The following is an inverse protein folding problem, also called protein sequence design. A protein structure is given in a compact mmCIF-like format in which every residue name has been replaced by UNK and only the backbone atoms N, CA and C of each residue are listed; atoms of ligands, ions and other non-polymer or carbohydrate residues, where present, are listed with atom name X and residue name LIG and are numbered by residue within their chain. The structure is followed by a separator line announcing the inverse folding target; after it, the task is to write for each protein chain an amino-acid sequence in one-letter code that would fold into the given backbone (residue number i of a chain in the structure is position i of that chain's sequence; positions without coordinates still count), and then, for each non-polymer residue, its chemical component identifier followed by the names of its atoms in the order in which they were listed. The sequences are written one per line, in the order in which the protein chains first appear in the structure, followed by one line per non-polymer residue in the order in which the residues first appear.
data_IF_641350118808
#
_entry.id   IF_641350118808
#
_cell.length_a   1.000
_cell.length_b   1.000
_cell.length_c   1.000
_cell.angle_alpha   90.00
_cell.angle_beta   90.00
_cell.angle_gamma   90.00
#
_symmetry.space_group_name_H-M   'P 1'
#
loop_
_entity.id
_entity.type
_entity.pdbx_description
1 polymer ?
#
# COMPACT_ATOMS: atom_id res chain seq x y z
N UNK A 1 1.91 -8.83 -15.80
CA UNK A 1 1.83 -7.67 -15.13
C UNK A 1 2.64 -6.66 -14.26
N UNK A 2 3.31 -5.83 -14.81
CA UNK A 2 4.00 -5.04 -13.58
C UNK A 2 3.25 -4.81 -12.72
N UNK A 3 3.95 -5.00 -11.27
CA UNK A 3 3.17 -4.78 -10.28
C UNK A 3 3.49 -3.06 -9.90
N UNK A 4 2.59 -2.29 -10.30
CA UNK A 4 3.10 -0.88 -10.15
C UNK A 4 2.01 -0.05 -8.84
N UNK A 5 2.70 0.71 -7.97
CA UNK A 5 2.52 0.68 -6.49
C UNK A 5 0.85 1.26 -7.10
N UNK A 6 0.00 2.18 -6.44
CA UNK A 6 -1.20 2.71 -6.91
C UNK A 6 -0.23 4.21 -6.72
N UNK A 7 -0.48 5.53 -7.35
CA UNK A 7 0.21 6.27 -7.17
C UNK A 7 -0.64 7.27 -5.92
N UNK A 8 -1.35 7.00 -5.41
CA UNK A 8 -1.85 7.78 -4.21
C UNK A 8 -0.61 7.14 -3.13
N UNK A 9 -0.66 6.30 -3.01
CA UNK A 9 -0.21 5.19 -2.09
C UNK A 9 1.44 5.80 -2.07
N UNK A 10 1.89 5.75 -3.70
CA UNK A 10 3.56 6.91 -3.38
C UNK A 10 3.61 8.03 -2.97
N UNK A 11 2.45 8.81 -3.22
CA UNK A 11 2.25 9.77 -2.79
C UNK A 11 2.98 10.21 -1.32
N UNK A 12 1.65 9.44 -0.52
CA UNK A 12 1.95 9.10 0.82
C UNK A 12 3.03 8.73 1.59
N UNK A 13 3.73 7.71 0.90
CA UNK A 13 4.66 7.37 1.23
C UNK A 13 6.32 8.18 0.81
N UNK A 14 6.14 8.93 -0.87
CA UNK A 14 7.05 9.80 -0.92
C UNK A 14 7.03 11.21 0.39
N UNK A 15 5.84 11.44 0.29
CA UNK A 15 5.61 12.71 1.68
C UNK A 15 6.02 12.17 3.29
N UNK A 16 5.52 10.90 3.33
CA UNK A 16 6.67 10.12 4.68
C UNK A 16 7.71 9.96 4.73
N UNK A 17 8.40 9.97 3.90
CA UNK A 17 10.10 9.43 3.43
C UNK A 17 11.26 10.46 3.92
N UNK A 18 10.64 11.64 3.38
CA UNK A 18 11.51 12.79 4.02
C UNK A 18 11.53 13.04 6.05
N UNK A 19 10.65 12.86 6.19
CA UNK A 19 10.57 12.70 7.70
C UNK A 19 11.34 11.64 8.38
N UNK A 20 11.45 10.37 7.64
CA UNK A 20 12.18 9.54 8.26
C UNK A 20 13.71 10.12 8.32
N UNK A 21 14.23 10.46 7.13
CA UNK A 21 15.50 11.44 7.24
C UNK A 21 15.63 12.34 8.14
N UNK A 22 14.93 13.21 8.39
CA UNK A 22 15.18 14.47 9.04
C UNK A 22 15.01 13.75 10.72
N UNK A 23 14.69 12.65 11.20
CA UNK A 23 14.70 12.06 12.22
C UNK A 23 16.05 11.57 12.37
N UNK A 24 16.30 10.29 11.57
CA UNK A 24 17.86 10.06 11.35
C UNK A 24 18.96 11.08 12.04
N UNK A 25 18.35 12.18 11.16
CA UNK A 25 19.42 13.04 11.73
C UNK A 25 19.50 13.35 13.39
N UNK A 26 18.01 13.72 13.66
CA UNK A 26 18.04 13.97 14.90
C UNK A 26 18.82 13.15 15.96
N UNK A 27 18.13 11.98 15.63
CA UNK A 27 19.03 10.85 16.65
C UNK A 27 20.71 10.82 16.39
N UNK A 28 21.03 10.63 15.66
CA UNK A 28 22.30 10.35 15.10
C UNK A 28 22.84 12.20 15.61
N UNK A 29 22.38 13.49 15.76
CA UNK A 29 22.44 14.82 16.10
C UNK A 29 23.10 14.49 17.94
N UNK A 30 21.71 13.43 18.54
CA UNK A 30 21.13 12.90 19.66
C UNK A 30 22.94 12.36 20.09
N UNK A 31 22.80 11.30 19.34
CA UNK A 31 23.84 10.17 20.02
C UNK A 31 25.27 11.28 19.91
N UNK A 32 26.12 11.47 18.95
CA UNK A 32 26.87 12.46 18.88
C UNK A 32 27.00 13.44 20.06
N UNK A 33 25.92 14.02 20.58
CA UNK A 33 25.81 15.08 21.83
C UNK A 33 25.97 13.82 23.16
N UNK A 34 25.22 12.77 23.07
CA UNK A 34 25.44 11.91 24.45
C UNK A 34 27.11 11.55 24.24
N UNK A 35 27.78 11.35 23.47
CA UNK A 35 29.16 10.59 23.84
C UNK A 35 29.94 12.27 23.43
N UNK A 36 29.46 13.41 23.89
CA UNK A 36 30.40 14.35 24.21
C UNK A 36 31.24 14.64 22.59
N UNK A 37 30.78 13.97 21.61
CA UNK A 37 31.61 14.06 20.25
C UNK A 37 31.43 15.46 19.77
N UNK A 38 30.66 16.36 19.60
CA UNK A 38 30.48 17.47 19.28
C UNK A 38 31.08 18.75 20.69
N UNK A 39 32.28 18.44 20.73
CA UNK A 39 32.87 20.02 21.53
C UNK A 39 32.07 21.35 21.15
N UNK A 40 31.31 22.10 21.79
CA UNK A 40 31.01 23.87 21.59
C UNK A 40 29.99 23.63 20.54
N UNK A 41 28.01 23.23 20.96
CA UNK A 41 27.66 24.17 20.90
C UNK A 41 27.30 24.96 22.26
N UNK A 42 27.86 25.55 22.42
CA UNK A 42 27.57 26.35 24.15
C UNK A 42 26.34 26.77 23.79
N UNK A 43 24.93 26.52 23.92
CA UNK A 43 23.92 26.46 24.06
C UNK A 43 23.49 26.18 25.27
N UNK A 44 24.64 27.07 26.33
CA UNK A 44 24.44 27.85 27.96
C UNK A 44 23.36 27.99 28.25
N UNK A 45 21.97 27.57 28.29
CA UNK A 45 20.85 27.86 29.50
C UNK A 45 19.46 27.32 29.04
N UNK A 46 19.13 26.04 28.29
CA UNK A 46 17.98 25.51 28.40
C UNK A 46 17.80 24.14 29.50
N UNK A 47 17.59 24.10 29.89
CA UNK A 47 17.58 22.47 30.33
C UNK A 47 17.73 21.16 30.05
N UNK A 48 18.85 20.65 30.43
CA UNK A 48 18.94 19.16 30.18
C UNK A 48 18.09 18.42 29.91
N UNK A 49 16.91 18.40 30.18
CA UNK A 49 15.36 17.08 29.90
C UNK A 49 14.97 17.93 28.47
N UNK A 50 14.75 18.86 27.84
CA UNK A 50 14.46 19.24 26.92
C UNK A 50 14.30 18.52 25.51
N UNK A 51 15.97 18.79 25.37
CA UNK A 51 16.66 17.64 24.05
C UNK A 51 16.41 16.21 24.29
N UNK A 52 16.19 15.74 25.51
CA UNK A 52 15.46 14.24 25.46
C UNK A 52 14.33 13.79 25.32
N UNK A 53 13.15 15.06 26.06
CA UNK A 53 12.30 14.99 25.70
C UNK A 53 11.56 14.85 23.59
N UNK A 54 12.73 16.24 23.06
CA UNK A 54 12.31 16.38 21.64
C UNK A 54 12.74 15.33 20.91
N UNK A 55 14.17 14.65 21.52
CA UNK A 55 14.38 13.28 21.16
C UNK A 55 12.93 11.90 20.91
N UNK A 56 12.71 12.17 22.22
CA UNK A 56 11.66 10.90 22.53
C UNK A 56 10.26 11.30 21.58
N UNK A 57 9.88 12.61 21.73
CA UNK A 57 8.97 13.01 20.77
C UNK A 57 9.12 12.53 19.51
N UNK A 58 9.93 12.85 18.64
CA UNK A 58 10.69 12.27 17.89
C UNK A 58 10.22 10.95 17.29
N UNK A 59 11.46 9.97 17.73
CA UNK A 59 11.21 8.37 17.85
C UNK A 59 10.04 7.93 17.17
N UNK A 60 8.95 8.14 18.82
CA UNK A 60 7.66 8.25 18.51
C UNK A 60 6.81 8.16 17.68
N UNK A 61 7.03 10.14 17.15
CA UNK A 61 6.03 10.41 15.52
C UNK A 61 6.48 9.77 14.93
N UNK A 62 8.28 8.97 14.03
CA UNK A 62 8.04 8.07 13.31
C UNK A 62 7.56 6.91 12.94
N UNK A 63 7.43 6.38 14.22
CA UNK A 63 7.09 4.97 14.34
C UNK A 63 5.99 5.20 14.23
N UNK A 64 4.93 6.47 14.72
CA UNK A 64 3.64 6.78 14.53
C UNK A 64 3.35 6.44 12.77
N UNK A 65 4.48 7.69 11.97
CA UNK A 65 4.46 8.10 10.73
C UNK A 65 3.99 6.71 9.46
N UNK A 66 5.44 5.95 10.41
CA UNK A 66 5.71 5.06 9.25
C UNK A 66 4.86 3.77 9.07
N UNK A 67 4.01 3.20 10.06
CA UNK A 67 2.76 2.61 10.49
C UNK A 67 1.62 2.97 9.67
N UNK A 68 1.01 4.86 9.93
CA UNK A 68 -0.24 5.46 9.55
C UNK A 68 0.08 5.61 8.16
N UNK A 69 0.54 5.61 7.39
CA UNK A 69 0.82 5.49 6.04
C UNK A 69 -0.28 4.51 5.21
N UNK A 70 -0.17 3.13 5.76
CA UNK A 70 -0.33 1.86 5.27
C UNK A 70 -2.02 1.75 5.81
N UNK A 71 -1.93 2.31 7.14
CA UNK A 71 -3.69 2.86 7.77
C UNK A 71 -4.59 3.78 7.00
N UNK A 72 -3.90 4.56 6.65
CA UNK A 72 -4.73 5.63 5.78
C UNK A 72 -4.91 5.17 4.84
N UNK A 73 -4.57 4.71 4.10
CA UNK A 73 -4.94 4.09 2.81
C UNK A 73 -6.23 3.08 2.59
N UNK A 74 -6.44 2.58 3.32
CA UNK A 74 -8.01 1.77 3.38
C UNK A 74 -8.61 2.96 2.99
N UNK A 75 -8.97 4.71 3.98
CA UNK A 75 -9.77 4.78 3.88
C UNK A 75 -9.60 5.91 2.70
N UNK A 76 -8.50 5.97 2.28
CA UNK A 76 -8.24 6.71 0.83
C UNK A 76 -8.84 6.09 -0.13
N UNK A 77 -8.95 4.50 -0.02
CA UNK A 77 -9.46 3.56 -1.39
C UNK A 77 -11.25 3.61 -0.66
N UNK A 78 -11.37 3.62 0.09
CA UNK A 78 -13.28 3.85 0.48
C UNK A 78 -13.26 5.25 0.25
N UNK A 79 -12.79 6.50 -0.37
CA UNK A 79 -13.09 7.35 -1.18
C UNK A 79 -13.12 7.20 -2.15
N UNK A 80 -12.44 6.46 -2.93
CA UNK A 80 -12.42 6.26 -4.61
C UNK A 80 -13.42 5.43 -4.56
N UNK A 81 -13.65 4.81 -4.00
CA UNK A 81 -14.86 3.68 -4.29
C UNK A 81 -16.04 4.53 -3.71
N UNK A 82 -16.45 5.33 -2.78
CA UNK A 82 -17.77 6.26 -3.34
C UNK A 82 -17.60 7.14 -4.00
N UNK A 83 -16.76 7.66 -4.65
CA UNK A 83 -16.82 8.71 -6.17
C UNK A 83 -15.99 7.98 -6.85
N UNK A 84 -16.13 6.68 -6.92
CA UNK A 84 -15.67 5.99 -8.32
C UNK A 84 -16.21 6.75 -10.03
N UNK A 85 -17.21 7.42 -9.96
CA UNK A 85 -17.03 8.28 -11.18
C UNK A 85 -16.18 9.41 -11.52
N UNK A 86 -16.09 10.03 -10.07
CA UNK A 86 -15.36 11.50 -10.28
C UNK A 86 -14.16 11.18 -9.86
N UNK A 87 -13.29 10.34 -9.19
CA UNK A 87 -12.02 10.73 -8.30
C UNK A 87 -10.83 10.58 -8.93
N UNK A 88 -10.88 10.90 -10.48
CA UNK A 88 -10.02 11.11 -11.41
C UNK A 88 -9.58 12.23 -11.71
N UNK A 89 -10.91 13.38 -11.26
CA UNK A 89 -10.68 14.40 -11.75
C UNK A 89 -9.81 15.24 -10.47
N UNK A 90 -9.12 16.32 -11.08
CA UNK A 90 -7.87 17.27 -10.21
C UNK A 90 -8.44 17.55 -8.59
N UNK A 91 -9.59 17.41 -8.70
CA UNK A 91 -9.58 18.48 -7.08
C UNK A 91 -9.91 16.90 -5.83
N UNK A 92 -9.39 15.88 -6.45
CA UNK A 92 -9.21 14.44 -5.31
C UNK A 92 -7.77 14.04 -5.33
N UNK A 93 -7.17 14.62 -6.19
CA UNK A 93 -5.56 14.82 -6.27
C UNK A 93 -5.03 15.42 -4.68
N UNK A 94 -6.32 16.23 -4.01
CA UNK A 94 -6.16 16.77 -2.70
C UNK A 94 -6.34 15.77 -1.53
N UNK A 95 -7.06 14.60 -2.24
CA UNK A 95 -7.51 13.06 -0.85
C UNK A 95 -6.24 12.83 0.05
N UNK A 96 -5.01 12.21 -1.17
CA UNK A 96 -3.74 11.77 -0.55
C UNK A 96 -2.83 12.59 0.27
N UNK A 97 -3.31 13.95 0.03
CA UNK A 97 -2.87 15.03 0.65
C UNK A 97 -3.12 15.87 2.13
N UNK A 98 -4.45 15.38 2.27
CA UNK A 98 -5.37 15.53 3.18
C UNK A 98 -5.09 14.61 4.32
N UNK A 99 -4.96 12.91 3.88
CA UNK A 99 -4.60 12.15 4.26
C UNK A 99 -3.40 12.37 4.71
N UNK A 100 -2.03 12.72 4.31
CA UNK A 100 -0.68 12.84 4.60
C UNK A 100 -0.62 14.09 5.67
N UNK A 101 -1.55 15.05 5.78
CA UNK A 101 -1.75 15.53 6.73
C UNK A 101 -2.26 15.48 8.08
N UNK A 102 -3.38 15.02 7.78
CA UNK A 102 -3.63 13.95 9.22
C UNK A 102 -2.71 13.13 9.63
N UNK A 103 -2.18 12.32 8.89
CA UNK A 103 -1.08 11.31 9.45
C UNK A 103 0.12 11.97 10.19
N UNK A 104 0.28 13.48 9.73
CA UNK A 104 1.44 13.94 10.77
C UNK A 104 1.15 15.04 11.73
N UNK A 105 -0.14 15.03 11.14
CA UNK A 105 -1.09 15.86 13.40
C UNK A 105 -1.39 14.72 13.89
N UNK A 106 -1.59 13.80 14.07
CA UNK A 106 -1.73 12.14 14.45
C UNK A 106 -0.47 12.02 14.98
N UNK A 107 0.62 11.74 14.26
CA UNK A 107 2.05 11.47 14.58
C UNK A 107 2.68 12.68 15.85
N UNK A 108 2.20 14.08 15.30
CA UNK A 108 3.41 15.14 15.99
C UNK A 108 2.42 14.86 17.69
N UNK A 109 0.84 14.33 17.41
CA UNK A 109 0.05 14.50 18.29
C UNK A 109 0.77 13.28 19.42
N UNK A 110 0.67 12.26 18.62
CA UNK A 110 1.43 11.43 19.61
C UNK A 110 2.63 11.38 20.17
N UNK A 111 3.77 11.54 19.68
CA UNK A 111 4.68 11.76 19.98
C UNK A 111 4.95 12.91 21.24
N UNK A 112 3.49 13.80 21.25
CA UNK A 112 3.52 14.95 22.49
C UNK A 112 3.09 14.04 23.36
N UNK A 113 2.31 13.64 22.99
CA UNK A 113 1.54 12.39 24.62
C UNK A 113 2.50 11.95 25.34
N UNK A 114 3.24 10.94 24.33
CA UNK A 114 4.20 10.15 24.80
C UNK A 114 5.28 11.27 25.43
N UNK A 115 5.69 12.11 24.77
CA UNK A 115 7.12 12.43 25.50
C UNK A 115 6.67 12.93 26.83
N UNK A 116 5.67 13.80 26.91
CA UNK A 116 5.00 14.48 28.42
C UNK A 116 4.62 13.46 29.48
N UNK A 117 4.50 12.58 29.22
CA UNK A 117 3.47 11.09 29.26
C UNK A 117 2.03 11.81 30.10
N UNK A 118 1.51 12.39 28.91
CA UNK A 118 0.60 12.92 29.19
C UNK A 118 -0.95 11.52 29.71
N UNK A 119 -0.73 11.04 29.00
CA UNK A 119 -1.43 9.43 29.38
C UNK A 119 -0.59 8.28 30.26
N UNK A 120 -0.81 7.10 30.29
CA UNK A 120 0.23 6.08 30.41
C UNK A 120 0.64 5.38 29.67
N UNK A 121 1.16 5.24 29.01
CA UNK A 121 1.78 4.35 27.98
C UNK A 121 1.20 2.98 27.93
N UNK A 122 0.40 2.38 28.89
CA UNK A 122 -0.51 1.35 29.01
C UNK A 122 -1.83 1.46 28.06
N UNK A 123 -2.50 2.37 28.81
CA UNK A 123 -3.59 3.37 27.82
C UNK A 123 -3.01 3.70 26.56
N UNK A 124 -1.90 4.09 25.85
CA UNK A 124 -1.68 4.11 24.55
C UNK A 124 -1.74 3.20 23.82
N UNK A 125 -1.26 1.86 24.07
CA UNK A 125 -1.17 0.71 23.36
C UNK A 125 -2.44 -0.28 23.72
N UNK A 126 -3.02 0.01 24.98
CA UNK A 126 -4.55 -0.50 24.67
C UNK A 126 -5.24 0.20 23.75
N UNK A 127 -5.53 1.46 23.80
CA UNK A 127 -6.40 2.47 22.51
C UNK A 127 -5.70 1.78 21.43
N UNK A 128 -4.50 1.72 20.94
CA UNK A 128 -3.73 1.66 19.46
C UNK A 128 -4.32 0.16 19.35
N UNK A 129 -4.43 -0.98 19.70
CA UNK A 129 -4.81 -2.13 19.74
C UNK A 129 -6.02 -1.95 18.63
N UNK A 130 -7.26 -1.82 19.37
CA UNK A 130 -8.48 -1.79 18.61
C UNK A 130 -8.57 -0.70 17.25
N UNK A 131 -8.00 0.11 17.11
CA UNK A 131 -7.79 1.07 16.25
C UNK A 131 -7.10 0.76 14.92
N UNK A 132 -6.05 -0.16 15.00
CA UNK A 132 -5.31 -0.88 13.87
C UNK A 132 -6.34 -2.00 13.34
N UNK A 133 -7.01 -2.96 14.51
CA UNK A 133 -8.37 -3.76 14.00
C UNK A 133 -9.24 -3.27 13.20
N UNK A 134 -9.26 -1.99 13.60
CA UNK A 134 -10.60 -1.46 13.22
C UNK A 134 -10.39 -1.09 11.46
N UNK A 135 -9.15 -0.61 11.26
CA UNK A 135 -8.22 -0.36 9.85
C UNK A 135 -8.71 -1.57 9.18
N UNK A 136 -8.06 -2.50 9.72
CA UNK A 136 -8.45 -3.88 8.86
C UNK A 136 -9.33 -3.85 8.69
N UNK A 137 -10.46 -3.92 9.52
CA UNK A 137 -12.00 -4.68 9.12
C UNK A 137 -12.25 -3.45 8.03
N UNK A 138 -12.22 -2.29 7.75
CA UNK A 138 -12.22 -1.40 7.14
C UNK A 138 -11.85 -1.62 5.60
N UNK A 139 -10.78 -2.30 5.45
CA UNK A 139 -10.07 -2.57 4.17
C UNK A 139 -10.72 -3.40 3.78
N UNK A 140 -10.72 -5.01 4.75
CA UNK A 140 -11.63 -5.77 4.16
C UNK A 140 -12.93 -5.62 3.63
N UNK A 141 -13.54 -4.99 4.48
CA UNK A 141 -15.43 -4.61 4.46
C UNK A 141 -14.98 -3.94 2.67
N UNK A 142 -14.60 -2.35 2.30
CA UNK A 142 -13.68 -2.20 1.25
C UNK A 142 -13.69 -2.98 -0.21
N UNK A 143 -12.79 -3.79 0.48
CA UNK A 143 -12.36 -5.06 -0.98
C UNK A 143 -13.61 -5.99 -1.23
N UNK A 144 -14.93 -6.14 0.15
CA UNK A 144 -15.82 -6.94 -0.17
C UNK A 144 -16.57 -6.86 -1.04
N UNK A 145 -17.00 -5.39 -0.87
CA UNK A 145 -18.18 -4.06 -1.45
C UNK A 145 -17.30 -4.16 -2.83
N UNK A 146 -15.96 -4.22 -3.21
CA UNK A 146 -15.66 -3.58 -4.12
C UNK A 146 -15.91 -5.33 -5.82
N UNK A 147 -15.75 -5.96 -4.68
CA UNK A 147 -15.65 -7.33 -5.69
C UNK A 147 -17.00 -7.46 -6.00
N UNK A 148 -17.95 -7.07 -4.99
CA UNK A 148 -19.29 -7.15 -5.37
C UNK A 148 -19.90 -6.02 -6.42
N UNK A 149 -19.64 -4.84 -6.22
CA UNK A 149 -19.85 -3.44 -7.41
C UNK A 149 -18.89 -4.60 -8.31
N UNK A 150 -17.76 -4.90 -8.71
CA UNK A 150 -17.18 -5.99 -9.94
C UNK A 150 -18.67 -6.46 -10.56
N UNK A 151 -18.95 -8.03 -9.31
CA UNK A 151 -19.59 -8.54 -10.28
C UNK A 151 -21.23 -7.77 -11.03
N UNK A 152 -21.66 -7.32 -9.75
CA UNK A 152 -22.64 -6.32 -10.36
C UNK A 152 -22.33 -5.70 -11.47
N UNK A 153 -21.93 -5.18 -11.95
CA UNK A 153 -20.84 -4.56 -13.34
C UNK A 153 -21.19 -5.62 -14.59
N UNK A 154 -20.59 -6.34 -14.39
CA UNK A 154 -20.61 -7.79 -15.16
C UNK A 154 -21.74 -8.68 -15.25
N UNK A 155 -22.77 -8.48 -14.15
CA UNK A 155 -24.27 -9.33 -14.45
C UNK A 155 -25.29 -8.45 -15.10
N UNK A 156 -25.18 -6.96 -14.74
CA UNK A 156 -26.31 -6.08 -15.01
C UNK A 156 -25.45 -4.36 -15.16
N UNK A 157 -25.06 -4.62 -16.15
CA UNK A 157 -24.14 -3.98 -16.76
C UNK A 157 -24.93 -2.63 -17.25
N UNK A 158 -26.46 -3.31 -17.62
CA UNK A 158 -27.28 -1.79 -18.04
C UNK A 158 -28.10 -0.69 -16.51
N UNK A 159 -28.15 -1.63 -15.53
CA UNK A 159 -28.62 -1.08 -14.50
C UNK A 159 -27.26 -0.06 -13.51
N UNK A 160 -26.15 -0.49 -13.75
CA UNK A 160 -25.41 -0.06 -13.11
C UNK A 160 -24.42 1.46 -13.69
N UNK A 161 -24.91 1.64 -14.38
CA UNK A 161 -24.47 3.06 -15.32
C UNK A 161 -22.67 2.20 -15.26
N UNK A 162 -22.75 1.43 -16.10
CA UNK A 162 -21.85 0.54 -16.49
C UNK A 162 -20.64 1.60 -17.50
N UNK A 163 -19.11 2.26 -17.01
CA UNK A 163 -18.66 2.58 -18.39
C UNK A 163 -17.05 2.07 -17.59
N UNK A 164 -16.39 2.10 -19.35
CA UNK A 164 -15.17 1.43 -19.18
C UNK A 164 -14.29 2.04 -17.96
N UNK A 165 -13.87 3.26 -17.54
CA UNK A 165 -13.45 3.94 -16.45
C UNK A 165 -14.08 3.68 -15.20
N UNK A 166 -15.21 3.36 -14.95
CA UNK A 166 -15.70 2.96 -13.51
C UNK A 166 -14.97 1.59 -13.12
N UNK A 167 -15.24 0.08 -14.53
CA UNK A 167 -14.94 -1.05 -14.14
C UNK A 167 -13.28 -0.77 -13.71
N UNK A 168 -12.42 0.04 -14.58
CA UNK A 168 -11.17 -0.03 -13.97
C UNK A 168 -10.72 0.83 -13.10
N UNK A 169 -11.30 1.29 -12.23
CA UNK A 169 -10.70 1.99 -11.42
C UNK A 169 -11.60 0.96 -10.32
N UNK A 170 -12.74 0.17 -10.04
CA UNK A 170 -13.11 -0.78 -9.44
C UNK A 170 -11.84 -1.92 -9.47
N UNK A 171 -11.52 -2.19 -10.53
CA UNK A 171 -10.86 -3.45 -11.14
C UNK A 171 -8.70 -3.24 -9.76
N UNK A 172 -8.15 -1.30 -10.38
CA UNK A 172 -7.56 -1.01 -9.75
C UNK A 172 -7.80 -1.13 -8.06
N UNK A 173 -8.78 -0.64 -7.29
CA UNK A 173 -8.76 -0.47 -6.41
C UNK A 173 -8.88 -2.66 -5.51
N UNK A 174 -9.44 -3.01 -5.90
CA UNK A 174 -9.42 -4.51 -5.66
C UNK A 174 -8.08 -4.99 -5.65
N UNK A 175 -7.33 -4.42 -6.73
CA UNK A 175 -6.02 -5.07 -6.67
C UNK A 175 -4.85 -4.26 -5.72
N UNK A 176 -5.13 -2.92 -5.42
CA UNK A 176 -4.54 -2.04 -4.26
C UNK A 176 -4.74 -2.93 -2.95
N UNK A 177 -6.27 -3.23 -2.73
CA UNK A 177 -6.54 -3.37 -1.50
C UNK A 177 -6.23 -5.09 -1.36
N UNK A 178 -6.37 -6.07 -2.36
CA UNK A 178 -5.14 -6.91 -1.96
C UNK A 178 -4.03 -7.11 -1.23
N UNK A 179 -3.20 -5.93 -2.21
CA UNK A 179 -1.66 -5.54 -1.36
C UNK A 179 -1.85 -5.29 -0.43
N UNK A 180 -2.59 -4.24 0.07
CA UNK A 180 -2.43 -3.08 0.93
C UNK A 180 -2.82 -4.63 2.44
N UNK A 181 -4.24 -5.54 2.10
CA UNK A 181 -4.74 -6.39 3.22
C UNK A 181 -3.58 -6.68 3.70
N UNK A 182 -2.95 -7.91 3.06
CA UNK A 182 -1.56 -8.53 3.23
C UNK A 182 -0.91 -7.73 4.60
N UNK A 183 -0.38 -6.32 3.85
CA UNK A 183 0.66 -6.00 4.62
C UNK A 183 0.20 -4.97 5.63
N UNK A 184 -1.18 -5.43 6.34
CA UNK A 184 -2.20 -4.64 7.05
C UNK A 184 -2.18 -5.84 8.39
N UNK A 185 -2.56 -7.26 7.82
CA UNK A 185 -2.19 -8.94 8.52
C UNK A 185 -1.19 -8.34 9.04
N UNK A 186 -0.21 -8.76 8.46
CA UNK A 186 1.08 -8.54 8.77
C UNK A 186 1.14 -7.08 9.85
N UNK A 187 1.13 -5.95 9.65
CA UNK A 187 1.42 -5.13 10.87
C UNK A 187 0.45 -5.60 12.12
N UNK A 188 -0.80 -5.75 11.81
CA UNK A 188 -1.25 -6.50 13.36
C UNK A 188 -0.84 -7.20 13.99
N UNK A 189 -0.56 -7.99 13.25
CA UNK A 189 0.33 -9.29 14.02
C UNK A 189 1.76 -8.55 14.95
N UNK A 190 1.92 -7.89 13.83
CA UNK A 190 3.78 -7.51 14.64
C UNK A 190 3.20 -6.41 15.84
N UNK A 191 2.05 -5.78 15.75
CA UNK A 191 1.52 -4.49 16.87
C UNK A 191 0.62 -5.57 18.01
N UNK A 192 0.36 -6.18 17.71
CA UNK A 192 -0.11 -7.52 18.86
C UNK A 192 0.96 -8.01 19.59
N UNK A 193 2.08 -8.84 19.25
CA UNK A 193 3.20 -9.21 19.87
C UNK A 193 3.92 -7.49 20.19
N UNK A 194 4.19 -6.57 19.92
CA UNK A 194 5.31 -5.62 20.28
C UNK A 194 4.02 -4.81 21.67
N UNK A 195 2.87 -4.95 21.47
CA UNK A 195 2.12 -4.44 23.01
C UNK A 195 1.89 -5.43 23.78
N UNK A 196 2.04 -7.00 23.91
CA UNK A 196 2.16 -7.65 24.46
C UNK A 196 2.96 -8.15 25.16
N UNK A 197 4.81 -7.99 24.87
CA UNK A 197 6.08 -7.34 25.18
C UNK A 197 6.14 -6.18 25.47
N UNK A 198 5.46 -4.92 25.62
CA UNK A 198 5.23 -3.70 26.43
C UNK A 198 4.45 -3.80 27.74
N UNK A 199 3.40 -4.75 27.39
CA UNK A 199 2.38 -4.99 29.06
C UNK A 199 3.38 -5.97 29.53
N UNK A 200 4.04 -6.98 29.45
CA UNK A 200 4.86 -7.63 29.82
C UNK A 200 5.98 -6.71 30.74
N UNK A 201 6.84 -6.28 30.05
CA UNK A 201 7.64 -5.23 30.38
C UNK A 201 7.49 -4.05 31.62
N UNK A 202 6.29 -3.52 31.36
CA UNK A 202 6.12 -2.86 32.20
C UNK A 202 5.38 -3.26 33.87
N UNK A 203 4.16 -3.94 33.59
CA UNK A 203 3.61 -5.03 34.57
C UNK A 203 3.87 -6.15 35.64
N UNK A 204 4.60 -6.78 34.77
CA UNK A 204 5.22 -7.73 35.25
C UNK A 204 5.99 -7.41 36.26
N UNK A 205 6.59 -7.97 37.68
CA UNK A 205 7.25 -7.83 38.69
C UNK A 205 8.21 -8.99 38.22
N UNK A 206 9.02 -8.65 37.41
CA UNK A 206 9.99 -9.30 37.26
C UNK A 206 11.73 -8.73 37.29
N UNK A 207 12.67 -10.23 37.46
CA UNK A 207 14.52 -9.65 38.25
C UNK A 207 14.86 -8.86 36.93
N UNK A 208 15.85 -7.83 36.97
CA UNK A 208 16.13 -6.89 36.56
C UNK A 208 16.81 -7.38 35.30
N UNK A 209 17.65 -8.82 35.14
CA UNK A 209 17.57 -9.63 34.19
C UNK A 209 16.75 -9.78 32.99
N UNK A 210 15.33 -10.35 33.34
CA UNK A 210 13.97 -10.77 32.39
C UNK A 210 13.53 -9.05 32.08
N UNK A 211 13.56 -8.04 32.77
CA UNK A 211 13.00 -6.80 32.37
C UNK A 211 13.86 -6.57 31.13
N UNK A 212 15.30 -6.58 31.45
CA UNK A 212 16.27 -6.07 30.39
C UNK A 212 15.83 -6.70 28.97
N UNK A 213 15.83 -8.20 28.93
CA UNK A 213 15.95 -8.92 27.89
C UNK A 213 14.28 -8.69 27.19
N UNK A 214 13.34 -8.98 28.14
CA UNK A 214 11.97 -8.14 27.48
C UNK A 214 11.99 -7.06 26.74
N UNK A 215 13.00 -5.85 27.28
CA UNK A 215 12.95 -4.27 26.58
C UNK A 215 13.71 -4.71 25.31
N UNK A 216 15.22 -5.39 25.79
CA UNK A 216 16.08 -5.25 24.31
C UNK A 216 14.98 -6.29 23.06
N UNK A 217 14.05 -7.03 23.53
CA UNK A 217 13.63 -7.60 22.86
C UNK A 217 12.56 -6.99 21.86
N UNK A 218 11.83 -6.00 22.23
CA UNK A 218 10.62 -5.08 22.37
C UNK A 218 11.74 -4.11 21.16
N UNK A 219 12.34 -3.71 21.41
CA UNK A 219 13.19 -2.37 20.88
C UNK A 219 13.68 -3.21 19.24
N UNK A 220 14.22 -4.56 19.61
CA UNK A 220 14.55 -5.43 18.12
C UNK A 220 12.80 -5.59 17.30
N UNK A 221 11.95 -5.84 17.85
CA UNK A 221 10.68 -5.81 17.22
C UNK A 221 10.39 -4.61 16.48
N UNK A 222 10.21 -3.79 17.26
CA UNK A 222 10.19 -2.72 16.88
C UNK A 222 10.91 -1.73 15.25
N UNK A 223 11.86 -2.49 15.60
CA UNK A 223 13.20 -2.02 14.51
C UNK A 223 13.17 -2.69 13.24
N UNK A 224 12.87 -4.06 13.63
CA UNK A 224 12.33 -4.80 12.63
C UNK A 224 11.35 -4.46 11.83
N UNK A 225 10.31 -4.06 12.45
CA UNK A 225 8.94 -3.51 11.99
C UNK A 225 9.24 -2.37 11.14
N UNK A 226 10.11 -1.26 11.70
CA UNK A 226 10.13 -0.22 10.58
C UNK A 226 11.04 -0.57 9.75
N UNK A 227 11.97 -1.67 9.56
CA UNK A 227 13.02 -1.98 8.29
C UNK A 227 11.76 -2.95 6.88
N UNK A 228 10.91 -3.83 7.48
CA UNK A 228 9.88 -4.27 7.23
C UNK A 228 9.28 -3.42 6.15
N UNK A 229 8.63 -2.08 6.94
CA UNK A 229 8.16 -1.02 6.24
C UNK A 229 8.42 -0.43 5.15
N UNK A 230 9.65 -0.55 5.13
CA UNK A 230 10.44 0.30 4.39
C UNK A 230 10.91 -0.45 3.26
N UNK A 231 11.32 -1.66 3.75
CA UNK A 231 11.66 -3.18 2.54
C UNK A 231 10.02 -2.97 1.63
N UNK A 232 8.83 -2.98 2.64
CA UNK A 232 7.58 -3.55 1.56
C UNK A 232 7.28 -2.49 0.43
N UNK A 233 8.32 -0.68 0.94
CA UNK A 233 7.97 0.17 0.12
C UNK A 233 8.62 -0.03 -1.29
N UNK A 234 10.07 -0.35 -1.01
CA UNK A 234 11.28 -0.99 -2.07
C UNK A 234 10.42 -2.05 -2.81
N UNK A 235 10.22 -3.39 -2.91
CA UNK A 235 9.80 -4.48 -3.08
C UNK A 235 8.59 -4.14 -3.89
N UNK A 236 7.41 -3.36 -3.80
CA UNK A 236 6.43 -3.26 -4.32
C UNK A 236 6.50 -2.58 -5.63
N UNK A 237 7.21 -1.62 -5.51
CA UNK A 237 7.90 -0.85 -6.50
C UNK A 237 9.43 -0.62 -7.25
N UNK A 238 9.64 -1.57 -8.15
CA UNK A 238 11.01 -1.52 -9.30
C UNK A 238 11.21 -0.08 -9.44
N UNK A 239 10.72 0.71 -9.85
CA UNK A 239 11.19 2.04 -10.39
C UNK A 239 11.45 3.41 -9.30
N UNK A 240 11.29 2.72 -7.86
CA UNK A 240 10.76 3.51 -6.45
C UNK A 240 11.62 4.78 -6.69
N UNK A 241 13.34 4.67 -7.13
CA UNK A 241 13.91 5.65 -7.37
C UNK A 241 13.83 6.71 -8.28
N UNK A 242 13.54 6.70 -9.31
CA UNK A 242 12.65 7.32 -10.19
C UNK A 242 11.79 8.14 -10.26
N UNK A 243 10.97 7.62 -9.21
CA UNK A 243 9.48 8.30 -9.23
C UNK A 243 9.72 9.46 -7.63
N UNK A 244 10.35 8.78 -7.03
CA UNK A 244 11.57 9.78 -5.41
C UNK A 244 12.02 10.97 -6.25
N UNK A 245 12.91 10.76 -7.32
CA UNK A 245 13.27 11.53 -7.70
C UNK A 245 13.15 13.03 -8.37
N UNK A 246 11.81 11.88 -9.30
CA UNK A 246 10.67 13.37 -9.30
C UNK A 246 9.77 14.15 -8.84
N UNK A 247 9.11 13.49 -7.83
CA UNK A 247 8.81 14.59 -6.86
C UNK A 247 10.02 15.44 -5.69
N UNK A 248 10.96 14.50 -5.89
CA UNK A 248 12.03 15.73 -4.81
C UNK A 248 12.34 16.90 -6.15
N UNK A 249 12.30 16.87 -6.94
CA UNK A 249 12.75 17.80 -8.16
C UNK A 249 11.69 18.32 -8.32
N UNK A 250 10.24 18.13 -8.52
CA UNK A 250 9.02 18.90 -8.29
C UNK A 250 9.08 19.73 -7.38
N UNK A 251 9.16 19.18 -6.35
CA UNK A 251 9.33 20.17 -4.80
C UNK A 251 10.24 21.38 -4.77
N UNK A 252 11.71 20.79 -5.52
CA UNK A 252 12.91 22.09 -5.11
C UNK A 252 12.43 22.81 -6.26
N UNK A 253 12.00 22.59 -7.05
CA UNK A 253 11.30 23.57 -8.37
C UNK A 253 10.51 24.87 -8.24
N UNK A 254 9.30 24.01 -7.47
CA UNK A 254 8.27 24.70 -6.59
C UNK A 254 8.81 25.44 -5.59
N UNK A 255 10.06 25.80 -4.64
CA UNK A 255 10.67 26.23 -3.93
C UNK A 255 11.44 27.32 -3.99
N UNK A 256 11.62 27.12 -5.36
CA UNK A 256 13.07 28.12 -6.14
C UNK A 256 13.95 28.01 -5.87
N UNK A 257 14.38 26.76 -4.88
CA UNK A 257 15.84 26.40 -4.38
C UNK A 257 16.33 25.82 -5.41
N UNK A 258 16.48 26.00 -6.48
CA UNK A 258 17.28 25.54 -7.70
C UNK A 258 17.27 26.55 -8.73
N UNK A 259 18.44 27.12 -8.79
CA UNK A 259 18.69 28.06 -9.92
C UNK A 259 18.08 27.41 -11.62
N UNK A 260 17.51 28.32 -12.05
CA UNK A 260 16.64 27.54 -13.37
C UNK A 260 18.38 27.66 -14.99
N UNK A 261 18.44 26.28 -14.29
CA UNK A 261 19.86 26.13 -15.15
C UNK A 261 19.26 26.13 -16.56
N UNK A 262 19.74 27.14 -17.54
CA UNK A 262 19.76 26.89 -19.10
C UNK A 262 20.15 25.85 -19.51
N UNK A 263 19.51 25.38 -20.53
CA UNK A 263 19.46 24.19 -21.56
C UNK A 263 20.87 23.88 -21.31
N UNK A 264 21.16 22.55 -20.83
CA UNK A 264 22.05 21.22 -20.80
C UNK A 264 21.28 20.09 -21.81
N UNK A 265 21.41 20.14 -22.52
CA UNK A 265 20.58 18.28 -23.23
C UNK A 265 21.93 17.23 -22.53
N UNK A 266 21.19 17.01 -21.02
CA UNK A 266 20.89 15.75 -20.68
C UNK A 266 20.29 14.66 -21.96
N UNK A 267 20.15 13.90 -22.47
CA UNK A 267 19.74 12.52 -23.16
C UNK A 267 18.35 12.42 -22.18
N UNK A 268 16.95 13.11 -23.10
CA UNK A 268 16.02 13.24 -22.53
C UNK A 268 15.56 11.65 -22.59
N UNK A 269 15.73 10.38 -21.48
CA UNK A 269 14.87 9.41 -21.11
C UNK A 269 13.67 10.14 -20.74
N UNK A 270 12.88 10.72 -22.04
CA UNK A 270 11.16 10.55 -22.15
C UNK A 270 10.94 11.55 -21.29
N UNK A 271 11.03 13.23 -21.22
CA UNK A 271 10.79 13.79 -20.47
C UNK A 271 8.89 13.74 -20.19
N UNK A 272 8.69 13.33 -19.06
CA UNK A 272 7.35 13.37 -18.11
C UNK A 272 6.25 14.04 -18.89
N UNK A 273 5.66 14.14 -19.67
CA UNK A 273 4.35 15.38 -19.94
C UNK A 273 3.40 14.29 -19.36
N UNK A 274 2.64 15.03 -19.32
CA UNK A 274 0.93 14.52 -18.55
C UNK A 274 0.93 13.83 -19.57
N UNK A 275 0.58 14.16 -20.79
CA UNK A 275 -0.19 13.65 -21.87
C UNK A 275 0.52 12.40 -21.96
N UNK A 276 2.00 12.06 -22.21
CA UNK A 276 2.64 10.56 -22.38
C UNK A 276 2.17 9.68 -21.12
N UNK A 277 2.07 10.15 -19.87
CA UNK A 277 1.66 9.09 -19.05
C UNK A 277 0.25 8.56 -19.08
N UNK A 278 -0.55 9.46 -19.40
CA UNK A 278 -2.23 9.31 -19.77
C UNK A 278 -2.21 8.30 -21.32
N UNK A 279 -1.41 8.50 -22.21
CA UNK A 279 -1.28 8.05 -23.53
C UNK A 279 -0.68 6.21 -23.18
N UNK A 280 0.66 6.66 -22.56
CA UNK A 280 1.07 5.19 -21.99
C UNK A 280 0.18 3.98 -21.06
N UNK A 281 -0.73 5.14 -20.01
CA UNK A 281 -1.96 4.05 -19.29
C UNK A 281 -2.94 4.17 -20.69
N UNK A 282 -3.08 4.93 -21.50
CA UNK A 282 -4.39 4.32 -22.46
C UNK A 282 -3.76 2.87 -23.29
N UNK A 283 -2.24 3.30 -23.64
CA UNK A 283 -1.50 2.05 -24.72
C UNK A 283 -1.64 0.68 -23.74
N UNK A 284 -1.01 0.66 -22.57
CA UNK A 284 -0.98 -0.13 -22.02
C UNK A 284 -2.86 -0.91 -21.41
N UNK A 285 -3.56 0.31 -21.26
CA UNK A 285 -5.16 -0.26 -21.80
C UNK A 285 -5.00 -0.84 -22.68
N UNK A 286 -5.26 -0.05 -23.99
CA UNK A 286 -5.44 -1.20 -25.46
C UNK A 286 -4.88 -1.95 -25.58
N UNK A 287 -3.57 -2.48 -25.02
CA UNK A 287 -2.79 -3.94 -25.07
C UNK A 287 -3.41 -4.62 -23.73
N UNK A 288 -4.06 -4.33 -22.51
CA UNK A 288 -4.62 -5.33 -22.00
C UNK A 288 -5.65 -5.61 -22.19
N UNK A 289 -6.91 -4.51 -23.58
CA UNK A 289 -7.55 -5.33 -23.39
C UNK A 289 -7.44 -6.21 -25.23
N UNK A 290 -6.56 -6.02 -25.67
CA UNK A 290 -6.54 -6.98 -27.02
C UNK A 290 -5.62 -8.20 -26.24
N UNK A 291 -4.77 -8.28 -25.25
CA UNK A 291 -4.89 -9.28 -24.62
C UNK A 291 -6.14 -10.22 -23.92
N UNK A 292 -6.69 -9.41 -23.37
CA UNK A 292 -7.92 -10.17 -22.68
C UNK A 292 -8.78 -10.73 -24.28
N UNK A 293 -8.89 -10.35 -25.02
CA UNK A 293 -9.59 -10.41 -26.33
C UNK A 293 -9.35 -11.66 -26.65
N UNK A 294 -8.10 -11.38 -27.18
CA UNK A 294 -7.18 -13.06 -27.42
C UNK A 294 -7.11 -14.02 -26.49
N UNK A 295 -7.48 -13.87 -25.47
CA UNK A 295 -7.92 -14.87 -24.13
C UNK A 295 -9.10 -15.53 -24.82
N UNK A 296 -10.31 -14.28 -24.43
CA UNK A 296 -11.33 -14.99 -24.57
C UNK A 296 -11.82 -15.86 -26.17
N UNK A 297 -11.15 -14.77 -26.83
CA UNK A 297 -11.43 -15.39 -28.44
C UNK A 297 -10.71 -17.46 -28.29
N UNK A 298 -9.76 -17.20 -27.86
CA UNK A 298 -8.69 -18.26 -27.79
C UNK A 298 -10.02 -19.36 -26.73
N UNK A 299 -10.45 -19.19 -26.15
CA UNK A 299 -11.17 -19.94 -24.59
C UNK A 299 -12.50 -20.11 -25.54
N UNK A 300 -13.22 -19.43 -26.42
CA UNK A 300 -14.47 -19.58 -27.39
C UNK A 300 -14.22 -20.84 -28.36
N UNK A 301 -12.47 -20.14 -29.15
CA UNK A 301 -12.09 -21.42 -30.06
C UNK A 301 -11.88 -22.65 -29.43
N UNK A 302 -11.32 -23.09 -28.40
CA UNK A 302 -11.38 -24.62 -27.74
C UNK A 302 -12.58 -24.45 -27.14
N UNK A 303 -13.63 -23.48 -26.64
CA UNK A 303 -14.72 -24.78 -26.12
C UNK A 303 -15.65 -25.10 -27.63
N UNK A 304 -15.29 -23.98 -28.53
CA UNK A 304 -15.94 -24.29 -30.36
C UNK A 304 -15.72 -26.29 -30.74
N UNK A 305 -14.06 -26.08 -30.15
CA UNK A 305 -13.39 -27.51 -30.82
C UNK A 305 -13.84 -28.54 -29.88
N UNK A 306 -13.71 -28.77 -28.67
CA UNK A 306 -14.64 -29.66 -27.91
C UNK A 306 -15.84 -29.72 -27.71
N UNK A 307 -17.22 -28.90 -28.33
CA UNK A 307 -18.28 -29.03 -28.84
C UNK A 307 -17.92 -30.00 -30.04
N UNK A 308 -17.30 -29.60 -31.30
CA UNK A 308 -17.37 -30.32 -32.69
C UNK A 308 -17.34 -31.51 -32.11
N UNK A 309 -15.84 -31.89 -31.51
CA UNK A 309 -15.27 -33.14 -31.10
C UNK A 309 -16.31 -34.11 -30.65
N UNK A 310 -16.90 -33.76 -29.21
CA UNK A 310 -17.99 -34.11 -28.64
C UNK A 310 -19.38 -35.10 -29.87
N UNK A 311 -19.38 -33.61 -30.64
CA UNK A 311 -20.41 -34.27 -31.74
C UNK A 311 -19.99 -34.89 -32.74
N UNK A 312 -19.09 -34.94 -33.06
CA UNK A 312 -18.47 -36.61 -34.44
C UNK A 312 -18.20 -37.37 -33.52
N UNK A 313 -17.51 -37.64 -32.13
CA UNK A 313 -17.59 -38.83 -31.51
C UNK A 313 -18.92 -39.34 -31.07
N UNK A 314 -20.05 -38.48 -30.96
CA UNK A 314 -21.85 -39.53 -30.80
C UNK A 314 -22.13 -39.61 -32.66
N UNK A 315 -21.87 -39.38 -33.28
CA UNK A 315 -22.04 -39.86 -35.07
C UNK A 315 -21.36 -40.93 -34.91
N UNK A 316 -20.27 -40.93 -34.85
CA UNK A 316 -19.37 -42.17 -35.17
C UNK A 316 -19.68 -43.67 -34.53
N UNK A 317 -20.16 -42.93 -32.59
CA UNK A 317 -20.55 -43.83 -31.66
C UNK A 317 -22.09 -44.48 -33.11
N UNK A 318 -23.16 -43.81 -33.41
CA UNK A 318 -24.29 -43.84 -33.65
C UNK A 318 -24.46 -44.54 -35.04
N UNK A 319 -23.39 -43.94 -35.80
CA UNK A 319 -22.92 -45.27 -37.43
C UNK A 319 -22.45 -46.94 -37.16
N UNK A 320 -21.54 -46.52 -35.65
CA UNK A 320 -21.33 -48.03 -35.22
C UNK A 320 -22.12 -48.73 -34.82
N UNK A 321 -23.19 -48.45 -34.26
CA UNK A 321 -24.70 -49.08 -33.55
C UNK A 321 -25.37 -49.08 -35.19
N UNK A 322 -25.80 -48.29 -35.85
CA UNK A 322 -26.37 -48.91 -37.19
C UNK A 322 -25.91 -49.80 -38.00
N UNK A 323 -24.43 -49.70 -38.05
CA UNK A 323 -23.56 -51.00 -38.58
C UNK A 323 -24.32 -52.21 -37.68
N UNK A 324 -23.63 -52.49 -36.79
CA UNK A 324 -23.79 -53.97 -36.46
C UNK A 324 -25.54 -54.24 -36.24
N UNK A 325 -26.62 -53.22 -36.08
CA UNK A 325 -27.75 -53.65 -36.58
C UNK A 325 -28.12 -54.24 -38.15
N UNK A 326 -27.18 -53.80 -38.75
CA UNK A 326 -27.55 -54.10 -40.18
C UNK A 326 -26.52 -55.41 -40.52
N UNK A 327 -25.55 -56.09 -39.59
CA UNK A 327 -25.12 -56.73 -39.30
C UNK A 327 -25.90 -58.26 -38.70
N UNK A 328 -26.93 -57.79 -38.06
CA UNK A 328 -27.21 -58.46 -36.87
C UNK A 328 -28.79 -59.16 -37.90
N UNK A 329 -29.10 -57.88 -38.23
CA UNK A 329 -30.06 -58.45 -39.83
C UNK A 329 -29.78 -59.47 -41.03
N UNK A 330 -28.74 -59.12 -40.99
CA UNK A 330 -27.58 -60.25 -42.48
C UNK A 330 -27.95 -61.56 -41.84
N UNK A 331 -27.53 -61.51 -40.62
CA UNK A 331 -27.31 -62.87 -39.86
C UNK A 331 -28.64 -64.15 -39.81
N UNK A 332 -29.54 -62.82 -39.83
CA UNK A 332 -31.20 -63.49 -39.94
C UNK A 332 -31.78 -64.10 -41.06
N UNK A 333 -31.05 -63.78 -42.02
CA UNK A 333 -31.30 -64.37 -43.61
C UNK A 333 -30.72 -65.48 -43.94
#
# INVERSE_FOLDING_TARGET
MRKVLHRNLLILFGITFPGLYAMFATNILMYLHVFQILPTLSLASTDHPSLLVIASCSKFTVFVCSGLAFLLFPFERLMATVFVANYEKPRFLLVPLFFALVEYLIAISAGYIFAFKVVSNNAIVIAGMPAVTSVVLVAQLVLSYNKKLEREMEKNWRKTGYTLGKRFQVNENIHSLKIISRILWYMMICVIVMASLFILWTNLEMTSKWRNLIGATLDLCITMFILSMITSIFMINKNWLIIWRQQWKLFLKKTKILPTDSKKNIPLVEAYKPGIAKEQQQNEHFRQLHSQWNQRRATILHSSKMSSSKMQSKISIYELSLEMRRQNLAIKF
#
